data_IF_934853571878
#
_entry.id   IF_934853571878
#
_cell.length_a   1.000
_cell.length_b   1.000
_cell.length_c   1.000
_cell.angle_alpha   90.00
_cell.angle_beta   90.00
_cell.angle_gamma   90.00
#
_symmetry.space_group_name_H-M   'P 1'
#
loop_
_entity.id
_entity.type
_entity.pdbx_description
1 polymer ?
#
# COMPACT_ATOMS: atom_id res chain seq x y z
N UNK A 1 24.65 8.36 17.40
CA UNK A 1 23.96 8.89 16.84
C UNK A 1 23.01 8.08 15.97
N UNK A 2 23.72 7.96 14.84
CA UNK A 2 23.09 7.15 13.66
C UNK A 2 22.22 5.74 14.35
N UNK A 3 22.47 5.32 15.41
CA UNK A 3 21.60 3.88 15.81
C UNK A 3 20.30 4.33 15.45
N UNK A 4 20.39 5.28 16.42
CA UNK A 4 18.46 6.26 16.86
C UNK A 4 18.03 6.75 15.96
N UNK A 5 18.76 7.81 15.03
CA UNK A 5 18.17 8.08 13.45
C UNK A 5 17.21 7.17 13.05
N UNK A 6 18.31 5.82 13.15
CA UNK A 6 18.07 4.49 12.01
C UNK A 6 16.89 3.94 12.60
N UNK A 7 16.41 3.52 13.93
CA UNK A 7 15.46 3.15 14.58
C UNK A 7 14.26 4.18 14.36
N UNK A 8 14.26 5.86 14.73
CA UNK A 8 13.78 6.45 14.06
C UNK A 8 12.79 6.34 12.89
N UNK A 9 13.57 6.31 12.60
CA UNK A 9 13.11 6.29 10.72
C UNK A 9 12.60 4.56 10.09
N UNK A 10 12.84 3.62 11.36
CA UNK A 10 12.01 2.30 11.27
C UNK A 10 11.00 2.51 11.39
N UNK A 11 10.68 2.86 12.72
CA UNK A 11 9.60 3.36 13.69
C UNK A 11 8.46 4.30 12.65
N UNK A 12 9.44 5.40 12.13
CA UNK A 12 8.23 6.10 10.93
C UNK A 12 8.09 5.80 9.64
N UNK A 13 8.53 4.27 9.04
CA UNK A 13 8.29 4.29 7.66
C UNK A 13 7.36 2.88 8.22
N UNK A 14 7.66 2.17 9.22
CA UNK A 14 6.19 1.36 9.90
C UNK A 14 4.89 2.04 9.93
N UNK A 15 4.98 2.86 10.77
CA UNK A 15 3.82 3.34 11.30
C UNK A 15 3.25 4.13 10.09
N UNK A 16 4.17 4.86 9.15
CA UNK A 16 4.00 5.90 8.12
C UNK A 16 3.32 5.02 7.03
N UNK A 17 3.44 3.52 6.62
CA UNK A 17 2.47 2.62 6.48
C UNK A 17 1.45 2.53 6.81
N UNK A 18 1.66 2.09 7.97
CA UNK A 18 0.07 1.79 9.05
C UNK A 18 -1.21 3.25 8.66
N UNK A 19 -0.43 4.04 8.46
CA UNK A 19 -1.34 5.32 8.65
C UNK A 19 -1.95 5.63 7.42
N UNK A 20 -0.96 5.13 5.80
CA UNK A 20 -0.97 5.38 4.94
C UNK A 20 -2.08 4.49 4.41
N UNK A 21 -2.25 3.12 4.97
CA UNK A 21 -3.36 1.88 4.50
C UNK A 21 -4.24 2.35 4.92
N UNK A 22 -4.29 2.66 6.21
CA UNK A 22 -5.78 3.12 7.18
C UNK A 22 -6.35 4.66 6.43
N UNK A 23 -6.09 5.32 6.22
CA UNK A 23 -6.30 6.41 5.43
C UNK A 23 -7.06 6.07 3.94
N UNK A 24 -6.02 5.40 3.57
CA UNK A 24 -6.46 5.19 1.79
C UNK A 24 -7.79 4.01 1.82
N UNK A 25 -7.97 3.20 2.78
CA UNK A 25 -8.72 2.33 2.99
C UNK A 25 -10.00 2.84 3.38
N UNK A 26 -9.96 3.45 4.52
CA UNK A 26 -10.79 4.24 4.74
C UNK A 26 -11.63 5.27 4.04
N UNK A 27 -10.83 5.89 3.01
CA UNK A 27 -11.08 6.39 1.82
C UNK A 27 -12.08 6.14 0.65
N UNK A 28 -12.19 5.22 0.76
CA UNK A 28 -12.69 4.13 -0.21
C UNK A 28 -14.54 4.01 0.53
N UNK A 29 -14.24 4.23 1.33
CA UNK A 29 -15.96 4.36 2.46
C UNK A 29 -15.77 5.41 2.43
N UNK A 30 -15.32 6.66 2.30
CA UNK A 30 -15.41 7.94 2.68
C UNK A 30 -16.18 8.30 0.92
N UNK A 31 -15.47 8.53 0.14
CA UNK A 31 -15.49 8.44 -1.31
C UNK A 31 -16.68 7.56 -1.79
N UNK A 32 -18.13 7.78 -0.94
CA UNK A 32 -19.47 6.85 -1.69
C UNK A 32 -19.59 8.27 -2.05
N UNK A 33 -18.97 9.06 -3.23
CA UNK A 33 -19.58 10.02 -4.14
C UNK A 33 -18.93 9.13 -5.49
N UNK A 34 -19.38 8.21 -6.05
CA UNK A 34 -19.33 7.44 -7.79
C UNK A 34 -20.38 8.15 -8.16
N UNK A 35 -19.82 9.46 -8.59
CA UNK A 35 -20.63 9.77 -9.97
C UNK A 35 -19.45 10.34 -11.10
N UNK A 36 -18.51 11.22 -10.64
CA UNK A 36 -17.57 12.27 -11.47
C UNK A 36 -16.77 11.55 -12.49
N UNK A 37 -16.06 10.16 -11.59
CA UNK A 37 -14.82 9.55 -12.75
C UNK A 37 -15.40 8.89 -13.04
N UNK A 38 -16.47 7.80 -13.12
CA UNK A 38 -16.63 6.43 -13.89
C UNK A 38 -17.34 6.28 -15.17
N UNK A 39 -17.76 7.56 -15.25
CA UNK A 39 -18.48 7.37 -17.01
C UNK A 39 -17.57 7.20 -18.38
N UNK A 40 -16.52 7.12 -18.23
CA UNK A 40 -15.26 7.60 -19.38
C UNK A 40 -14.17 6.40 -19.41
N UNK A 41 -14.46 5.14 -18.72
CA UNK A 41 -13.55 3.51 -19.33
C UNK A 41 -13.76 2.62 -19.89
N UNK A 42 -13.71 2.56 -21.06
CA UNK A 42 -13.92 1.15 -22.11
C UNK A 42 -13.71 0.44 -21.69
N UNK A 43 -11.95 0.19 -20.77
CA UNK A 43 -11.33 -1.11 -20.26
C UNK A 43 -12.46 -1.74 -19.09
N UNK A 44 -13.07 -1.23 -18.17
CA UNK A 44 -13.47 -1.81 -17.06
C UNK A 44 -15.09 -2.53 -17.57
N UNK A 45 -15.63 -2.08 -19.01
CA UNK A 45 -16.89 -2.64 -19.26
C UNK A 45 -16.90 -4.34 -18.91
N UNK A 46 -16.20 -5.00 -19.18
CA UNK A 46 -16.24 -6.32 -18.49
C UNK A 46 -16.37 -6.81 -17.31
N UNK A 47 -16.48 -5.99 -16.58
CA UNK A 47 -16.14 -6.36 -14.90
C UNK A 47 -17.21 -6.15 -14.06
N UNK A 48 -17.79 -5.04 -14.95
CA UNK A 48 -19.51 -4.70 -14.41
C UNK A 48 -20.00 -5.37 -14.90
N UNK A 49 -20.04 -6.92 -15.21
CA UNK A 49 -21.36 -7.47 -15.76
C UNK A 49 -21.58 -8.25 -14.47
N UNK A 50 -20.65 -8.72 -13.45
CA UNK A 50 -20.44 -9.33 -12.95
C UNK A 50 -20.11 -9.04 -10.76
N UNK A 51 -19.35 -8.06 -10.90
CA UNK A 51 -19.21 -7.26 -9.78
C UNK A 51 -19.22 -5.51 -9.75
N UNK A 52 -20.15 -4.64 -9.19
CA UNK A 52 -20.03 -3.10 -9.21
C UNK A 52 -18.52 -3.06 -8.30
N UNK A 53 -17.98 -1.94 -9.29
CA UNK A 53 -16.91 -1.34 -9.17
C UNK A 53 -16.58 -0.31 -7.45
N UNK A 54 -17.80 -0.49 -7.40
CA UNK A 54 -18.53 -0.06 -5.40
C UNK A 54 -17.66 -1.06 -4.48
N UNK A 55 -18.23 -2.50 -5.26
CA UNK A 55 -18.04 -3.60 -4.12
C UNK A 55 -16.35 -4.23 -4.25
N UNK A 56 -15.70 -3.58 -5.34
CA UNK A 56 -14.07 -4.29 -5.39
C UNK A 56 -13.91 -3.14 -4.73
N UNK A 57 -14.03 -2.07 -4.91
CA UNK A 57 -13.33 -0.69 -4.19
C UNK A 57 -13.61 -0.79 -2.48
N UNK A 58 -15.32 -1.18 -2.37
CA UNK A 58 -14.69 -1.60 -0.70
C UNK A 58 -14.21 -2.65 0.32
N UNK A 59 -14.08 -3.71 -1.05
CA UNK A 59 -13.23 -5.13 -0.40
C UNK A 59 -11.71 -4.75 -0.48
N UNK A 60 -11.41 -3.64 -1.50
CA UNK A 60 -10.09 -3.11 -1.25
C UNK A 60 -9.61 -2.76 -0.16
N UNK A 61 -10.61 -1.64 0.20
CA UNK A 61 -10.90 -0.76 1.13
C UNK A 61 -10.88 -1.57 2.95
N UNK A 62 -11.56 -2.50 2.68
CA UNK A 62 -11.24 -3.51 4.00
C UNK A 62 -9.85 -4.29 3.74
N UNK A 63 -9.14 -5.10 2.79
CA UNK A 63 -7.90 -5.36 2.71
C UNK A 63 -7.09 -4.16 3.45
N UNK A 64 -7.32 -3.20 2.72
CA UNK A 64 -5.91 -2.01 3.73
C UNK A 64 -6.25 -1.73 4.76
N UNK A 65 -7.58 -1.36 5.49
CA UNK A 65 -7.48 -1.36 6.83
C UNK A 65 -7.05 -2.57 7.50
N UNK A 66 -7.41 -3.82 7.28
CA UNK A 66 -7.31 -5.21 8.01
C UNK A 66 -5.79 -5.12 7.82
N UNK A 67 -5.04 -4.96 6.20
CA UNK A 67 -3.41 -5.22 6.89
C UNK A 67 -2.84 -3.73 7.66
N UNK A 68 -3.65 -2.26 7.94
CA UNK A 68 -3.01 -1.45 8.49
C UNK A 68 -3.09 -2.10 10.18
N UNK A 69 -4.49 -2.68 10.52
CA UNK A 69 -4.15 -3.52 12.00
C UNK A 69 -3.38 -4.26 12.11
N UNK A 70 -3.35 -5.25 11.12
CA UNK A 70 -2.01 -5.92 11.40
C UNK A 70 -0.52 -5.82 11.34
N UNK A 71 -0.48 -4.71 11.10
CA UNK A 71 0.56 -4.38 10.78
C UNK A 71 1.19 -3.42 12.19
N UNK A 72 0.34 -2.77 13.00
CA UNK A 72 -0.09 -1.95 13.86
C UNK A 72 0.44 -3.23 15.12
N UNK A 73 0.27 -4.25 14.62
CA UNK A 73 0.56 -5.15 16.06
C UNK A 73 1.60 -5.64 16.41
N UNK A 74 2.87 -5.24 15.31
CA UNK A 74 4.20 -5.16 14.98
C UNK A 74 5.08 -5.74 16.90
N UNK A 75 4.71 -4.79 17.80
CA UNK A 75 5.61 -4.71 19.19
C UNK A 75 5.12 -5.98 20.12
N UNK A 76 3.83 -6.54 19.47
CA UNK A 76 3.14 -7.47 20.83
C UNK A 76 3.23 -8.96 19.97
N UNK A 77 2.96 -9.03 18.42
CA UNK A 77 2.56 -9.83 17.74
C UNK A 77 3.27 -9.82 16.41
N UNK A 78 4.70 -10.23 16.24
CA UNK A 78 5.01 -9.61 14.96
C UNK A 78 4.93 -10.85 14.04
N UNK A 79 4.89 -12.58 14.34
CA UNK A 79 4.13 -12.83 13.49
C UNK A 79 2.68 -12.13 12.95
N UNK A 80 1.97 -11.91 13.21
CA UNK A 80 0.70 -11.28 12.92
C UNK A 80 0.96 -9.93 11.99
N UNK A 81 1.85 -9.35 12.41
CA UNK A 81 2.51 -8.36 11.45
C UNK A 81 3.20 -8.66 10.67
N UNK A 82 3.48 -9.85 10.29
CA UNK A 82 4.41 -10.38 9.21
C UNK A 82 3.35 -10.72 8.55
N UNK A 83 2.15 -11.04 8.72
CA UNK A 83 0.23 -11.22 7.75
C UNK A 83 0.48 -9.81 7.07
N UNK A 84 0.09 -9.16 8.03
CA UNK A 84 -0.07 -7.60 7.90
C UNK A 84 0.35 -7.17 6.54
N UNK A 85 1.95 -7.39 6.95
CA UNK A 85 3.13 -7.16 5.64
C UNK A 85 2.98 -7.59 4.21
N UNK A 86 2.53 -8.85 4.63
CA UNK A 86 2.64 -9.68 3.14
C UNK A 86 1.16 -8.90 2.17
N UNK A 87 0.12 -8.88 3.45
CA UNK A 87 -0.85 -8.74 2.56
C UNK A 87 -0.68 -7.05 2.06
N UNK A 88 0.39 -6.50 2.48
CA UNK A 88 0.19 -4.29 2.16
C UNK A 88 1.24 -4.72 0.71
N UNK A 89 2.21 -5.48 0.54
CA UNK A 89 3.09 -6.01 -0.38
C UNK A 89 2.15 -6.56 -1.74
N UNK A 90 0.93 -7.44 -1.53
CA UNK A 90 0.41 -7.86 -2.17
C UNK A 90 -0.47 -6.46 -2.73
N UNK A 91 -0.72 -5.96 -1.84
CA UNK A 91 -1.75 -4.35 -2.16
C UNK A 91 -1.39 -3.60 -3.26
N UNK A 92 0.31 -3.66 -2.74
CA UNK A 92 0.97 -2.15 -3.60
C UNK A 92 1.36 -3.14 -4.56
N UNK A 93 1.68 -4.31 -5.17
CA UNK A 93 1.87 -4.96 -6.12
C UNK A 93 0.86 -4.97 -6.97
N UNK A 94 -0.42 -4.45 -6.77
CA UNK A 94 -1.58 -4.55 -7.71
C UNK A 94 -1.19 -3.42 -7.93
N UNK A 95 -1.17 -1.83 -6.74
CA UNK A 95 -1.15 -0.72 -7.41
C UNK A 95 -0.37 -0.11 -8.24
N UNK A 96 0.69 -0.66 -8.05
CA UNK A 96 2.37 -0.78 -8.90
C UNK A 96 1.36 -0.97 -10.44
N UNK A 97 1.24 -2.23 -10.69
CA UNK A 97 1.29 -2.69 -11.59
C UNK A 97 0.12 -2.05 -12.89
N UNK A 98 -0.85 -0.77 -12.14
CA UNK A 98 -1.47 0.11 -13.25
C UNK A 98 -0.81 1.21 -13.35
N UNK A 99 0.49 0.93 -13.29
CA UNK A 99 1.40 1.90 -14.18
C UNK A 99 1.18 1.23 -15.34
N UNK A 100 1.68 0.31 -15.48
CA UNK A 100 2.23 -0.27 -16.73
C UNK A 100 0.39 -1.26 -17.50
N UNK A 101 0.02 -1.04 -16.77
CA UNK A 101 -1.24 -1.76 -17.33
C UNK A 101 -2.82 -0.36 -17.41
N UNK A 102 -2.19 0.46 -17.01
CA UNK A 102 -3.69 1.49 -17.59
C UNK A 102 -3.19 2.35 -18.72
N UNK A 103 -4.15 2.54 -19.94
CA UNK A 103 -3.27 3.40 -20.72
C UNK A 103 -3.74 4.79 -20.49
N UNK A 104 -3.09 6.29 -20.98
CA UNK A 104 -3.40 7.12 -21.04
C UNK A 104 -2.84 7.60 -19.65
N UNK A 105 -1.56 7.10 -18.82
CA UNK A 105 -1.08 7.38 -17.48
C UNK A 105 -0.03 8.49 -17.76
N UNK A 106 0.83 8.16 -19.70
CA UNK A 106 1.74 9.22 -19.95
C UNK A 106 0.81 10.23 -20.42
N UNK A 107 1.13 11.04 -19.97
CA UNK A 107 0.50 12.42 -20.41
C UNK A 107 0.78 12.78 -21.68
N UNK A 108 2.30 12.93 -21.73
CA UNK A 108 2.93 13.89 -22.85
C UNK A 108 4.66 13.31 -22.73
N UNK A 109 5.34 13.44 -24.29
CA UNK A 109 6.51 13.00 -24.00
C UNK A 109 7.32 14.47 -24.30
N UNK A 110 8.00 14.68 -22.88
CA UNK A 110 8.22 16.13 -22.70
C UNK A 110 10.02 15.70 -23.19
N UNK A 111 10.93 15.93 -24.39
CA UNK A 111 11.82 16.17 -24.33
C UNK A 111 12.38 14.71 -24.71
N UNK A 112 11.50 13.80 -25.02
CA UNK A 112 11.64 12.32 -24.90
C UNK A 112 11.36 11.54 -24.08
N UNK A 113 11.16 12.24 -22.73
CA UNK A 113 10.97 11.75 -21.62
C UNK A 113 9.71 11.28 -21.11
N UNK A 114 8.93 10.24 -20.97
CA UNK A 114 7.43 9.87 -20.77
C UNK A 114 6.79 10.84 -19.51
N UNK A 115 6.38 11.56 -19.25
CA UNK A 115 5.73 12.97 -18.51
C UNK A 115 4.47 12.10 -17.73
N UNK A 116 4.56 11.41 -16.13
CA UNK A 116 3.68 10.92 -15.56
C UNK A 116 2.00 11.83 -15.37
N UNK A 117 0.98 11.97 -15.70
CA UNK A 117 -0.39 12.64 -15.44
C UNK A 117 0.36 12.79 -14.15
N UNK A 118 -0.34 14.13 -13.25
CA UNK A 118 -0.40 14.03 -12.27
C UNK A 118 -1.58 14.09 -11.36
N UNK A 119 -2.59 13.13 -11.78
CA UNK A 119 -3.31 12.17 -11.78
C UNK A 119 -4.09 11.22 -12.51
N UNK A 120 -3.81 9.56 -12.19
CA UNK A 120 -3.08 9.20 -11.76
C UNK A 120 -1.91 8.86 -11.67
N UNK A 121 -0.95 8.81 -12.55
CA UNK A 121 0.04 8.69 -12.55
C UNK A 121 1.27 9.00 -11.58
N UNK A 122 1.58 10.03 -11.20
CA UNK A 122 2.29 10.43 -9.95
C UNK A 122 2.00 10.43 -8.78
N UNK A 123 0.64 10.16 -8.95
CA UNK A 123 0.61 9.57 -7.14
C UNK A 123 0.56 7.56 -7.50
N UNK A 124 0.90 7.05 -8.30
CA UNK A 124 0.90 5.73 -8.03
C UNK A 124 2.63 5.57 -7.73
N UNK A 125 3.64 6.21 -8.15
CA UNK A 125 5.36 6.13 -8.24
C UNK A 125 5.53 6.46 -6.59
N UNK A 126 4.62 7.12 -5.67
CA UNK A 126 5.11 6.95 -4.21
C UNK A 126 4.68 5.41 -3.49
N UNK A 127 3.66 4.47 -4.30
CA UNK A 127 3.03 3.28 -4.04
C UNK A 127 4.31 2.84 -4.16
N UNK A 128 5.06 2.80 -5.57
CA UNK A 128 6.85 1.94 -5.38
C UNK A 128 7.47 1.58 -4.07
N UNK A 129 7.40 2.95 -3.43
CA UNK A 129 8.48 3.47 -1.87
C UNK A 129 7.21 2.98 -0.98
N UNK A 130 6.26 2.66 -0.90
CA UNK A 130 5.11 1.88 0.12
C UNK A 130 5.33 0.39 -0.29
N UNK A 131 5.92 0.11 -1.37
CA UNK A 131 6.09 -1.73 -1.25
C UNK A 131 7.30 -2.15 -1.29
N UNK A 132 8.23 -1.18 -1.37
CA UNK A 132 9.70 -1.40 -0.79
C UNK A 132 9.19 -1.11 0.67
N UNK A 133 8.97 0.21 1.52
CA UNK A 133 8.60 -0.40 2.58
C UNK A 133 7.76 -1.62 3.22
N UNK A 134 6.88 -1.69 2.81
CA UNK A 134 5.64 -2.68 2.65
C UNK A 134 6.82 -4.46 2.90
N UNK A 135 8.08 -4.64 1.85
CA UNK A 135 8.60 -5.76 2.20
C UNK A 135 9.66 -5.67 2.89
N UNK A 136 10.58 -4.73 3.33
CA UNK A 136 11.31 -3.99 4.56
C UNK A 136 10.53 -4.39 5.96
N UNK A 137 9.42 -4.24 6.10
CA UNK A 137 8.53 -4.30 7.52
C UNK A 137 8.15 -5.91 7.37
N UNK A 138 8.21 -6.89 6.22
CA UNK A 138 7.71 -8.26 6.12
C UNK A 138 9.02 -9.09 6.91
N UNK A 139 10.20 -8.43 5.87
CA UNK A 139 11.28 -9.36 6.81
C UNK A 139 11.82 -8.64 7.99
N UNK A 140 11.51 -7.62 8.57
CA UNK A 140 11.87 -7.21 9.51
C UNK A 140 11.11 -7.43 10.64
N UNK A 141 9.73 -8.18 10.21
CA UNK A 141 8.97 -9.28 11.30
C UNK A 141 9.22 -10.54 11.41
N UNK A 142 10.10 -11.12 10.09
CA UNK A 142 9.71 -12.29 9.82
C UNK A 142 11.56 -12.78 10.34
N UNK A 143 12.41 -11.81 10.78
CA UNK A 143 13.30 -12.05 11.38
C UNK A 143 13.19 -12.12 13.12
N UNK A 144 12.44 -11.22 13.73
CA UNK A 144 12.05 -11.19 14.85
C UNK A 144 11.22 -12.85 15.41
N UNK A 145 10.80 -12.87 14.19
CA UNK A 145 9.68 -14.80 14.67
C UNK A 145 10.75 -15.70 14.40
N UNK A 146 12.30 -15.46 13.72
CA UNK A 146 13.13 -16.60 13.52
C UNK A 146 14.10 -16.55 14.75
N UNK A 147 13.92 -15.37 15.40
CA UNK A 147 15.09 -15.69 16.54
C UNK A 147 15.00 -14.47 17.62
N UNK A 148 13.68 -14.94 18.28
CA UNK A 148 12.93 -14.66 19.58
C UNK A 148 14.32 -14.23 20.67
N UNK A 149 15.08 -15.11 20.77
CA UNK A 149 16.28 -14.97 21.74
C UNK A 149 17.08 -13.41 21.71
N UNK A 150 17.56 -13.28 20.71
CA UNK A 150 18.48 -12.03 20.47
C UNK A 150 17.24 -10.36 21.01
N UNK A 151 16.38 -10.61 21.38
CA UNK A 151 15.40 -9.24 21.79
C UNK A 151 15.25 -9.03 22.79
N UNK A 152 15.56 -10.20 24.04
CA UNK A 152 15.29 -9.96 25.41
C UNK A 152 16.04 -8.72 25.77
N UNK A 153 15.78 -7.94 26.50
CA UNK A 153 16.28 -7.18 27.30
C UNK A 153 17.53 -7.48 27.99
N UNK A 154 19.43 -7.17 27.48
CA UNK A 154 19.90 -8.17 28.81
C UNK A 154 19.60 -7.01 30.07
N UNK A 155 19.07 -8.22 31.17
CA UNK A 155 18.93 -7.09 32.80
C UNK A 155 20.27 -6.99 33.28
#
# INVERSE_FOLDING_TARGET
MADKLTRLGQLLARYGLVLVLAWIGFGKYVKMESKVLIEHSPLMSWIYNFLSVTTVARALGTMEIVAALLLATFPLWPRVSALGSALAVVLFLGTVSFLFTTPGLFATHAAGIPVLTALPGQFLLKDLVLLGVAIWTLGDALRVVRQPELVKPTV
#
